data_IF_983923283101
#
_entry.id   IF_983923283101
#
_cell.length_a   1.000
_cell.length_b   1.000
_cell.length_c   1.000
_cell.angle_alpha   90.00
_cell.angle_beta   90.00
_cell.angle_gamma   90.00
#
_symmetry.space_group_name_H-M   'P 1'
#
loop_
_entity.id
_entity.type
_entity.pdbx_description
1 polymer ?
#
# COMPACT_ATOMS: atom_id res chain seq x y z
N UNK A 1 11.14 -24.23 1.57
CA UNK A 1 11.10 -23.87 2.59
C UNK A 1 9.68 -23.98 2.93
N UNK A 2 8.61 -24.02 3.81
CA UNK A 2 7.21 -24.51 3.74
C UNK A 2 6.35 -23.87 2.84
N UNK A 3 5.89 -25.11 2.21
CA UNK A 3 4.37 -24.36 1.37
C UNK A 3 3.14 -24.78 2.18
N UNK A 4 2.81 -23.67 3.49
CA UNK A 4 1.94 -23.38 3.75
C UNK A 4 1.11 -22.60 3.78
N UNK A 5 -0.60 -23.09 3.72
CA UNK A 5 -1.46 -22.05 3.90
C UNK A 5 -1.61 -20.79 4.60
N UNK A 6 -1.57 -19.59 4.24
CA UNK A 6 -1.50 -18.61 4.80
C UNK A 6 -2.50 -17.56 5.53
N UNK A 7 -2.64 -16.54 6.25
CA UNK A 7 -3.69 -15.74 6.72
C UNK A 7 -4.80 -16.81 7.17
N UNK A 8 -4.65 -17.69 8.10
CA UNK A 8 -5.58 -18.63 8.82
C UNK A 8 -6.38 -17.94 9.52
N UNK A 9 -7.05 -18.67 10.33
CA UNK A 9 -8.40 -18.39 11.47
C UNK A 9 -7.92 -17.79 12.67
N UNK A 10 -8.29 -16.54 12.72
CA UNK A 10 -7.61 -15.70 14.11
C UNK A 10 -6.53 -15.02 13.39
N UNK A 11 -5.71 -14.52 12.86
CA UNK A 11 -4.92 -14.34 12.20
C UNK A 11 -5.01 -12.70 11.94
N UNK A 12 -4.67 -12.16 12.10
CA UNK A 12 -4.87 -10.34 12.29
C UNK A 12 -4.14 -10.09 10.60
N UNK A 13 -5.02 -8.90 9.91
CA UNK A 13 -4.91 -8.86 8.56
C UNK A 13 -5.49 -7.34 8.45
N UNK A 14 -4.69 -6.61 7.57
CA UNK A 14 -5.13 -5.63 6.52
C UNK A 14 -5.86 -5.97 4.97
N UNK A 15 -6.70 -5.42 5.35
CA UNK A 15 -7.63 -5.58 3.83
C UNK A 15 -7.33 -4.14 2.92
N UNK A 16 -7.22 -4.38 1.71
CA UNK A 16 -6.78 -3.28 0.66
C UNK A 16 -8.15 -2.82 -0.21
N UNK A 17 -9.37 -1.73 0.37
CA UNK A 17 -9.86 -1.48 -0.68
C UNK A 17 -9.70 -0.96 -1.96
N UNK A 18 -11.48 -1.44 -3.09
CA UNK A 18 -11.09 -1.18 -4.36
C UNK A 18 -12.22 0.20 -4.52
N UNK A 19 -13.43 0.25 -3.50
CA UNK A 19 -14.17 1.62 -3.93
C UNK A 19 -13.76 2.70 -4.11
N UNK A 20 -14.51 3.25 -5.53
CA UNK A 20 -14.24 4.46 -5.27
C UNK A 20 -13.86 5.66 -3.92
N UNK A 21 -12.56 6.56 -3.87
CA UNK A 21 -12.77 7.17 -3.14
C UNK A 21 -12.12 6.21 -1.58
N UNK A 22 -11.81 5.27 -1.91
CA UNK A 22 -11.23 4.21 -0.92
C UNK A 22 -9.75 3.68 -1.49
N UNK A 23 -9.28 3.79 -2.65
CA UNK A 23 -8.39 3.03 -3.44
C UNK A 23 -6.96 3.51 -2.95
N UNK A 24 -6.57 2.72 -2.42
CA UNK A 24 -5.46 2.74 -1.71
C UNK A 24 -5.35 2.62 0.00
N UNK A 25 -6.10 2.57 0.73
CA UNK A 25 -6.95 2.19 1.92
C UNK A 25 -6.74 0.97 2.28
N UNK A 26 -6.03 0.63 3.52
CA UNK A 26 -5.49 -0.70 3.69
C UNK A 26 -6.22 -0.55 5.50
N UNK A 27 -7.39 -1.39 5.62
CA UNK A 27 -8.02 -1.43 6.99
C UNK A 27 -8.16 -3.22 7.61
N UNK A 28 -7.97 -2.82 8.53
CA UNK A 28 -7.71 -3.60 9.80
C UNK A 28 -8.94 -4.89 10.22
N UNK A 29 -8.30 -5.61 10.06
CA UNK A 29 -9.34 -6.63 10.65
C UNK A 29 -8.81 -7.97 10.85
N UNK A 30 -9.91 -9.15 11.26
CA UNK A 30 -9.49 -10.49 11.78
C UNK A 30 -10.10 -11.77 10.56
N UNK A 31 -9.00 -13.23 10.97
CA UNK A 31 -9.93 -13.98 9.56
C UNK A 31 -10.99 -14.76 10.51
N UNK A 32 -12.11 -15.03 10.11
CA UNK A 32 -12.98 -15.65 10.89
C UNK A 32 -13.38 -16.78 10.04
N UNK A 33 -13.09 -16.60 8.49
CA UNK A 33 -13.53 -18.40 8.04
C UNK A 33 -12.41 -18.31 6.60
N UNK A 34 -11.82 -19.54 6.76
CA UNK A 34 -11.04 -19.81 5.90
C UNK A 34 -11.38 -21.22 5.02
N UNK A 35 -11.48 -21.03 3.28
CA UNK A 35 -11.89 -21.47 2.51
C UNK A 35 -11.04 -21.59 1.24
N UNK A 36 -11.07 -22.58 0.69
CA UNK A 36 -10.72 -23.08 -0.41
C UNK A 36 -10.52 -21.03 -1.80
N UNK A 37 -8.89 -20.55 -1.53
CA UNK A 37 -8.94 -19.70 -2.35
C UNK A 37 -9.35 -18.36 -2.13
N UNK A 38 -10.48 -18.37 -0.68
CA UNK A 38 -10.87 -17.49 -0.05
C UNK A 38 -10.75 -17.25 1.86
N UNK A 39 -10.64 -16.19 2.03
CA UNK A 39 -10.42 -15.78 3.27
C UNK A 39 -11.95 -14.81 4.20
N UNK A 40 -12.64 -15.09 5.01
CA UNK A 40 -13.59 -14.42 5.44
C UNK A 40 -12.74 -13.46 6.45
N UNK A 41 -13.07 -12.12 6.24
CA UNK A 41 -12.17 -11.35 7.13
C UNK A 41 -13.72 -10.30 7.67
N UNK A 42 -13.49 -10.75 9.10
CA UNK A 42 -14.42 -9.44 9.84
C UNK A 42 -13.45 -8.28 10.44
N UNK A 43 -14.01 -6.85 9.68
CA UNK A 43 -13.52 -5.38 9.80
C UNK A 43 -13.65 -5.51 11.19
N UNK A 44 -12.28 -4.42 11.97
CA UNK A 44 -11.76 -3.77 12.96
C UNK A 44 -13.15 -2.62 13.15
N UNK A 45 -13.20 -2.15 12.43
CA UNK A 45 -13.81 -0.48 12.84
C UNK A 45 -14.63 -0.62 11.62
N UNK A 46 -15.18 -1.11 10.13
CA UNK A 46 -16.26 -0.93 9.49
C UNK A 46 -17.76 -1.72 9.69
N UNK A 47 -18.49 -1.03 9.62
CA UNK A 47 -19.67 -1.69 9.69
C UNK A 47 -20.75 -2.27 8.83
N UNK A 48 -21.39 -2.90 8.54
CA UNK A 48 -22.30 -3.12 7.91
C UNK A 48 -23.29 -1.96 7.45
N UNK A 49 -24.23 -2.61 6.32
CA UNK A 49 -25.16 -1.00 5.80
C UNK A 49 -26.31 -0.60 7.06
N UNK A 50 -26.22 -1.76 7.82
CA UNK A 50 -27.36 -1.23 8.75
C UNK A 50 -26.79 -0.69 10.32
N UNK A 51 -25.11 -0.80 10.31
CA UNK A 51 -24.81 -0.26 11.24
C UNK A 51 -24.59 -1.07 12.90
N UNK A 52 -25.61 -2.35 12.62
CA UNK A 52 -25.64 -3.10 13.68
C UNK A 52 -24.42 -3.87 14.23
N UNK A 53 -23.41 -4.03 12.94
CA UNK A 53 -22.77 -5.16 13.25
C UNK A 53 -21.19 -4.61 12.71
N UNK A 54 -20.47 -5.47 12.96
CA UNK A 54 -18.80 -5.15 11.85
C UNK A 54 -19.11 -5.51 10.73
N UNK A 55 -18.63 -5.15 9.73
CA UNK A 55 -18.72 -5.51 8.08
C UNK A 55 -18.07 -7.06 7.98
N UNK A 56 -18.59 -7.96 7.33
CA UNK A 56 -17.60 -9.28 7.08
C UNK A 56 -17.38 -9.36 5.62
N UNK A 57 -16.62 -9.17 5.42
CA UNK A 57 -16.14 -9.87 3.52
C UNK A 57 -15.53 -11.08 3.29
N UNK A 58 -15.37 -11.83 1.94
CA UNK A 58 -15.43 -12.86 1.87
C UNK A 58 -14.06 -12.52 0.78
N UNK A 59 -12.98 -12.42 0.83
CA UNK A 59 -11.86 -11.97 0.25
C UNK A 59 -10.88 -12.65 -0.06
N UNK A 60 -10.81 -12.99 -2.10
CA UNK A 60 -10.05 -13.92 -2.60
C UNK A 60 -8.94 -13.72 -2.47
N UNK A 61 -8.09 -14.98 -2.62
CA UNK A 61 -6.60 -15.03 -2.53
C UNK A 61 -5.90 -16.05 -3.63
N UNK A 62 -4.93 -15.32 -3.91
CA UNK A 62 -3.84 -16.12 -4.69
C UNK A 62 -3.79 -17.65 -4.20
N UNK A 63 -3.33 -18.47 -5.19
CA UNK A 63 -2.43 -20.02 -4.76
C UNK A 63 -1.54 -19.95 -3.95
N UNK A 64 -0.59 -18.52 -3.61
CA UNK A 64 0.81 -18.09 -3.23
C UNK A 64 0.16 -18.29 -1.50
N UNK A 65 -0.98 -17.64 -1.10
CA UNK A 65 -1.82 -17.66 0.04
C UNK A 65 -1.84 -19.27 0.69
N UNK A 66 -2.37 -19.87 -0.54
CA UNK A 66 -3.07 -21.24 -0.51
C UNK A 66 -1.62 -22.39 -0.15
N UNK A 67 -0.49 -22.11 -0.87
CA UNK A 67 0.72 -22.85 -0.54
C UNK A 67 0.82 -23.57 -1.68
N UNK A 68 0.05 -23.45 -3.15
CA UNK A 68 -0.11 -24.08 -4.40
C UNK A 68 0.99 -24.30 -5.14
N UNK A 69 1.69 -23.06 -5.06
CA UNK A 69 2.99 -22.83 -6.37
C UNK A 69 4.20 -23.03 -6.00
N UNK A 70 5.25 -23.27 -6.46
CA UNK A 70 6.74 -22.45 -6.48
C UNK A 70 6.78 -21.45 -7.63
N UNK A 71 7.23 -20.74 -7.15
CA UNK A 71 7.24 -18.86 -7.24
C UNK A 71 6.31 -18.18 -8.65
N UNK A 72 5.04 -18.09 -8.65
CA UNK A 72 4.42 -17.07 -9.96
C UNK A 72 5.39 -16.01 -10.32
N UNK A 73 5.29 -16.15 -11.78
CA UNK A 73 5.41 -14.63 -12.18
C UNK A 73 4.50 -13.59 -11.75
N UNK A 74 4.83 -13.56 -10.41
CA UNK A 74 3.72 -12.16 -9.85
C UNK A 74 4.17 -10.63 -10.75
N UNK A 75 2.84 -10.44 -11.77
CA UNK A 75 3.57 -9.16 -12.49
C UNK A 75 3.92 -7.95 -10.90
N UNK A 76 5.06 -7.68 -11.84
CA UNK A 76 5.23 -5.84 -11.31
C UNK A 76 4.37 -5.15 -10.62
N UNK A 77 3.17 -5.10 -10.75
CA UNK A 77 2.06 -4.56 -10.65
C UNK A 77 1.07 -5.17 -9.73
N UNK A 78 1.46 -5.99 -9.40
CA UNK A 78 0.30 -6.62 -8.26
C UNK A 78 0.72 -5.85 -6.86
N UNK A 79 -0.18 -5.21 -6.46
CA UNK A 79 -0.93 -4.74 -5.21
C UNK A 79 -2.09 -5.67 -4.83
N UNK A 80 -1.38 -6.49 -3.51
CA UNK A 80 -2.50 -7.14 -2.64
C UNK A 80 -3.80 -6.89 -2.23
N UNK A 81 -4.81 -7.62 -2.08
CA UNK A 81 -6.26 -7.72 -1.82
C UNK A 81 -5.95 -7.58 -0.40
N UNK A 82 -5.26 -7.94 0.73
CA UNK A 82 -4.97 -8.57 1.62
C UNK A 82 -3.64 -9.20 2.27
N UNK A 83 -3.12 -8.55 3.36
CA UNK A 83 -1.99 -8.85 4.21
C UNK A 83 -1.41 -9.33 5.28
N UNK A 84 -1.31 -9.98 6.06
CA UNK A 84 -1.01 -9.87 7.41
C UNK A 84 -0.86 -8.47 7.95
N UNK A 85 -1.29 -8.02 8.77
CA UNK A 85 -1.00 -7.06 9.76
C UNK A 85 0.42 -6.80 9.53
N UNK A 86 1.14 -5.43 9.03
CA UNK A 86 2.38 -5.57 9.24
C UNK A 86 3.22 -5.24 10.08
N UNK A 87 4.66 -6.45 10.48
CA UNK A 87 5.40 -6.14 11.00
C UNK A 87 5.56 -4.59 12.47
N UNK A 88 6.09 -4.27 13.25
CA UNK A 88 5.96 -3.18 14.23
C UNK A 88 7.44 -2.38 13.70
N UNK A 89 6.80 -1.00 13.30
CA UNK A 89 8.09 0.09 12.91
C UNK A 89 9.42 -0.43 13.42
N UNK A 90 9.51 -1.13 14.94
CA UNK A 90 10.55 -1.17 15.86
C UNK A 90 11.47 -2.21 14.75
N UNK A 91 11.22 -3.42 13.90
CA UNK A 91 11.74 -4.04 12.90
C UNK A 91 12.30 -3.30 11.94
N UNK A 92 11.95 -2.01 11.64
CA UNK A 92 12.46 -1.30 10.59
C UNK A 92 12.91 -0.09 10.65
N UNK A 93 13.85 0.46 9.86
CA UNK A 93 14.53 2.18 10.28
C UNK A 93 13.97 3.01 9.94
N UNK A 94 12.24 3.14 10.25
CA UNK A 94 11.61 3.77 9.44
C UNK A 94 11.68 5.21 10.23
N UNK A 95 12.51 5.44 11.14
CA UNK A 95 13.48 6.89 11.28
C UNK A 95 14.11 7.92 11.16
N UNK A 96 14.70 6.71 10.11
CA UNK A 96 16.02 7.05 9.34
C UNK A 96 15.11 7.49 7.91
N UNK A 97 14.98 8.86 8.10
CA UNK A 97 14.37 9.57 6.96
C UNK A 97 13.36 9.21 6.36
N UNK A 98 11.96 9.53 6.64
CA UNK A 98 10.97 10.07 5.69
C UNK A 98 11.25 10.99 5.39
N UNK A 99 12.02 10.90 3.97
CA UNK A 99 12.90 11.89 3.32
C UNK A 99 11.66 11.82 1.84
N UNK A 100 11.61 13.47 1.19
CA UNK A 100 11.05 13.58 0.03
C UNK A 100 11.00 12.01 -0.98
N UNK A 101 9.65 12.00 -1.17
CA UNK A 101 9.75 11.08 -2.12
C UNK A 101 9.22 9.15 -1.75
N UNK A 102 9.37 9.09 -0.36
CA UNK A 102 9.24 7.94 0.28
C UNK A 102 7.81 7.39 0.65
N UNK A 103 7.63 6.28 0.05
CA UNK A 103 6.22 6.11 0.02
C UNK A 103 5.85 5.44 1.92
N UNK A 104 4.58 6.13 2.20
CA UNK A 104 3.90 5.68 3.56
C UNK A 104 2.58 4.94 3.55
N UNK A 105 2.20 4.86 4.75
CA UNK A 105 0.87 4.36 5.23
C UNK A 105 0.65 5.50 6.20
N UNK A 106 -0.72 6.32 5.96
CA UNK A 106 -1.23 7.42 7.60
C UNK A 106 -2.54 6.19 7.85
N UNK A 107 -2.46 6.93 8.83
CA UNK A 107 -3.38 6.47 9.60
C UNK A 107 -4.39 7.84 9.50
N UNK A 108 -5.48 7.62 8.85
CA UNK A 108 -6.66 8.72 8.98
C UNK A 108 -7.96 7.74 8.38
N UNK A 109 -8.89 8.40 9.18
CA UNK A 109 -10.36 7.36 9.25
C UNK A 109 -10.07 6.31 9.48
N UNK A 110 -9.64 5.63 10.90
CA UNK A 110 -9.96 4.35 10.92
C UNK A 110 -9.01 2.92 10.15
N UNK A 111 -8.39 4.10 9.02
CA UNK A 111 -7.80 3.15 8.05
C UNK A 111 -6.28 3.52 7.69
N UNK A 112 -5.47 2.46 6.91
CA UNK A 112 -4.21 2.97 6.66
C UNK A 112 -3.93 2.86 4.95
N UNK A 113 -3.73 4.59 4.98
CA UNK A 113 -3.97 4.93 3.14
C UNK A 113 -2.91 5.30 3.28
N UNK A 114 -2.14 4.40 1.31
CA UNK A 114 -0.83 4.32 0.54
C UNK A 114 -0.66 5.95 0.39
N UNK A 115 0.21 6.37 0.95
CA UNK A 115 0.55 8.11 -0.05
C UNK A 115 2.23 8.04 -0.30
N UNK A 116 2.63 9.42 -0.50
CA UNK A 116 4.26 9.85 -0.15
C UNK A 116 4.35 10.94 0.05
N UNK A 117 5.46 10.86 0.82
CA UNK A 117 5.91 11.92 1.81
C UNK A 117 6.28 13.20 0.50
N UNK A 118 5.74 14.22 0.57
CA UNK A 118 5.35 15.72 -0.29
C UNK A 118 6.08 16.68 -0.07
N UNK A 119 7.22 16.65 1.23
CA UNK A 119 7.78 18.31 1.42
C UNK A 119 9.26 17.82 1.50
N UNK A 120 9.78 18.52 2.23
CA UNK A 120 11.62 18.36 2.86
C UNK A 120 11.52 19.02 3.92
N UNK A 121 9.96 19.15 5.14
CA UNK A 121 10.33 19.16 5.97
C UNK A 121 11.04 17.81 7.21
N UNK A 122 12.13 17.18 6.85
CA UNK A 122 12.69 16.64 7.61
C UNK A 122 13.22 17.34 9.38
N UNK A 123 12.52 16.28 9.68
CA UNK A 123 12.79 16.64 11.45
C UNK A 123 12.03 17.29 12.08
N UNK A 124 10.89 17.73 11.17
CA UNK A 124 9.76 18.20 11.55
C UNK A 124 8.08 17.30 11.98
N UNK A 125 7.44 17.65 13.35
CA UNK A 125 6.40 17.07 14.10
C UNK A 125 5.49 16.42 13.24
N UNK A 126 5.30 17.63 11.82
CA UNK A 126 4.57 17.23 10.72
C UNK A 126 4.69 16.80 9.66
N UNK A 127 4.12 15.98 9.03
CA UNK A 127 4.74 15.62 7.28
C UNK A 127 3.60 15.75 6.12
N UNK A 128 3.65 16.38 5.12
CA UNK A 128 2.99 16.67 4.11
C UNK A 128 2.83 15.23 3.16
N UNK A 129 1.72 14.77 3.00
CA UNK A 129 1.61 13.51 2.07
C UNK A 129 0.71 13.47 1.03
N UNK A 130 1.34 13.20 0.04
CA UNK A 130 0.74 12.97 -1.53
C UNK A 130 -0.11 11.92 -1.60
N UNK A 131 -1.30 11.63 -2.09
CA UNK A 131 -2.18 10.32 -2.12
C UNK A 131 -2.31 10.01 -3.57
N UNK A 132 -1.33 9.09 -4.52
CA UNK A 132 -1.82 9.40 -6.03
C UNK A 132 -2.57 8.68 -6.89
N UNK A 133 -3.56 7.65 -5.61
CA UNK A 133 -4.58 7.60 -5.87
C UNK A 133 -5.81 8.72 -6.22
N UNK A 134 -6.35 9.58 -4.94
CA UNK A 134 -7.41 10.52 -4.93
C UNK A 134 -6.51 11.93 -5.79
N UNK A 135 -5.07 12.10 -5.92
CA UNK A 135 -4.65 13.19 -6.10
C UNK A 135 -4.76 14.26 -5.37
N UNK A 136 -4.83 14.37 -4.32
CA UNK A 136 -4.97 15.14 -2.73
C UNK A 136 -3.69 15.07 -1.87
N UNK A 137 -3.16 16.19 -1.12
CA UNK A 137 -2.48 15.97 -0.33
C UNK A 137 -2.80 16.42 1.28
N UNK A 138 -2.35 16.24 2.28
CA UNK A 138 -2.36 16.29 3.75
C UNK A 138 -1.51 16.37 4.42
N UNK A 139 -1.23 17.07 5.39
CA UNK A 139 -0.12 16.82 6.68
C UNK A 139 -1.02 15.54 7.74
N UNK A 140 0.04 14.78 8.22
CA UNK A 140 -0.33 14.18 9.09
C UNK A 140 0.96 14.36 9.98
N UNK A 141 1.10 13.90 11.49
CA UNK A 141 1.74 13.67 12.72
C UNK A 141 2.73 12.70 12.37
N UNK A 142 4.35 12.73 12.79
CA UNK A 142 4.81 11.20 12.66
C UNK A 142 4.25 10.07 13.32
N UNK A 143 3.67 10.03 14.79
CA UNK A 143 2.59 8.65 14.86
C UNK A 143 1.64 8.50 14.20
N UNK A 144 1.21 9.37 13.53
CA UNK A 144 0.29 8.93 12.31
C UNK A 144 0.78 7.85 10.95
N UNK A 145 2.25 7.82 10.84
CA UNK A 145 2.86 7.79 9.46
C UNK A 145 3.39 6.25 9.76
N UNK A 146 3.47 5.37 9.13
CA UNK A 146 4.68 4.65 8.72
C UNK A 146 4.97 4.64 7.64
N UNK A 147 6.53 3.58 7.45
CA UNK A 147 7.02 3.61 5.82
C UNK A 147 5.77 2.38 5.39
N UNK A 148 6.22 2.45 4.26
CA UNK A 148 4.98 1.48 3.25
C UNK A 148 6.07 0.33 3.49
N UNK A 149 5.27 -1.06 4.31
CA UNK A 149 5.75 -2.19 3.40
C UNK A 149 4.90 -3.22 2.60
N UNK A 150 5.30 -3.79 1.54
CA UNK A 150 4.51 -4.35 0.86
C UNK A 150 5.53 -6.10 1.02
N UNK A 151 3.94 -6.79 1.29
CA UNK A 151 4.47 -8.63 1.54
C UNK A 151 4.48 -9.33 0.46
N UNK A 152 5.01 -10.02 0.36
CA UNK A 152 5.43 -11.30 -0.65
C UNK A 152 4.59 -12.58 -0.34
N UNK A 153 3.30 -12.42 -0.70
CA UNK A 153 2.24 -13.29 -0.83
C UNK A 153 3.07 -14.90 -0.81
N UNK A 154 3.97 -15.06 -1.68
CA UNK A 154 4.69 -16.14 -1.59
C UNK A 154 5.85 -16.36 -0.73
N UNK A 155 6.64 -15.76 -0.35
CA UNK A 155 7.71 -15.68 0.73
C UNK A 155 7.48 -15.71 1.68
N UNK A 156 6.54 -14.78 2.12
CA UNK A 156 5.62 -14.41 3.57
C UNK A 156 6.49 -13.36 4.07
N UNK A 157 7.66 -12.89 3.34
CA UNK A 157 8.61 -11.69 3.89
C UNK A 157 7.79 -10.16 3.41
N UNK A 158 8.25 -9.72 4.12
CA UNK A 158 7.83 -8.04 3.85
C UNK A 158 9.98 -7.13 3.37
N UNK A 159 8.98 -5.95 2.65
CA UNK A 159 9.80 -5.06 2.11
C UNK A 159 9.60 -4.10 2.66
N UNK A 160 10.36 -2.63 2.95
CA UNK A 160 10.39 -1.28 2.23
C UNK A 160 9.69 -1.42 0.77
N UNK A 161 9.06 -0.69 0.74
CA UNK A 161 8.19 0.08 -0.91
C UNK A 161 9.50 0.97 -1.10
N UNK A 162 9.74 1.70 -0.18
CA UNK A 162 11.12 2.97 -0.62
C UNK A 162 10.56 4.06 -0.97
N UNK A 163 10.84 4.73 -2.08
CA UNK A 163 10.83 5.99 -3.00
C UNK A 163 9.98 5.36 -4.41
N UNK A 164 9.13 6.38 -3.93
CA UNK A 164 8.08 6.31 -5.32
C UNK A 164 9.19 6.41 -6.56
N UNK A 165 8.81 5.60 -7.96
CA UNK A 165 9.66 5.34 -9.11
C UNK A 165 9.51 6.59 -9.66
N UNK A 166 8.28 7.18 -10.13
CA UNK A 166 8.43 8.47 -10.98
C UNK A 166 8.72 9.55 -9.98
N UNK A 167 8.89 9.88 -8.35
CA UNK A 167 10.05 10.19 -7.98
C UNK A 167 11.33 10.70 -7.77
N UNK A 168 12.18 9.11 -8.34
CA UNK A 168 13.20 8.97 -8.69
C UNK A 168 13.40 9.15 -9.96
N UNK A 169 12.66 8.51 -11.27
CA UNK A 169 12.91 9.41 -12.51
C UNK A 169 12.98 11.13 -12.94
N UNK A 170 11.77 11.72 -11.93
CA UNK A 170 11.80 12.84 -12.07
C UNK A 170 12.73 13.38 -11.19
N UNK A 171 13.86 13.18 -10.28
CA UNK A 171 15.17 13.64 -9.56
C UNK A 171 15.93 13.39 -10.77
N UNK A 172 16.58 12.22 -11.56
CA UNK A 172 17.23 11.97 -12.41
C UNK A 172 17.25 12.91 -13.69
N UNK A 173 16.08 13.96 -14.09
CA UNK A 173 16.00 14.48 -15.09
C UNK A 173 15.86 16.22 -14.64
N UNK A 174 16.31 16.16 -13.51
CA UNK A 174 15.86 17.77 -13.20
C UNK A 174 16.96 18.04 -11.97
N UNK A 175 17.70 18.99 -11.39
CA UNK A 175 18.03 19.74 -10.41
C UNK A 175 17.13 20.58 -9.43
N UNK A 176 17.46 20.58 -8.20
CA UNK A 176 16.19 20.71 -7.11
C UNK A 176 14.76 22.09 -7.50
N UNK A 177 14.40 22.36 -6.66
CA UNK A 177 13.45 23.20 -6.54
C UNK A 177 11.94 22.98 -6.70
N UNK A 178 11.69 22.76 -7.88
CA UNK A 178 10.63 22.27 -8.25
C UNK A 178 9.97 21.11 -8.64
N UNK A 179 10.30 19.93 -8.13
CA UNK A 179 10.42 18.42 -8.05
C UNK A 179 8.49 18.07 -7.97
N UNK A 180 8.35 18.40 -7.07
CA UNK A 180 6.47 17.91 -6.15
C UNK A 180 5.78 18.88 -7.88
N UNK A 181 6.44 19.94 -7.86
CA UNK A 181 4.93 20.68 -8.91
C UNK A 181 5.35 19.93 -10.46
N UNK A 182 6.55 19.19 -10.67
CA UNK A 182 7.06 18.25 -11.87
C UNK A 182 6.19 17.17 -11.82
N UNK A 183 6.46 16.67 -10.60
CA UNK A 183 5.72 14.92 -9.94
C UNK A 183 4.08 14.99 -10.58
N UNK A 184 3.60 15.79 -9.58
CA UNK A 184 2.15 16.25 -10.12
C UNK A 184 1.58 16.35 -11.29
N UNK A 185 2.08 16.68 -12.17
CA UNK A 185 2.10 17.35 -13.52
C UNK A 185 2.02 16.29 -14.41
N UNK A 186 3.06 15.04 -14.38
CA UNK A 186 3.63 13.63 -15.14
C UNK A 186 2.70 13.13 -14.43
N UNK A 187 2.33 12.83 -13.28
CA UNK A 187 1.22 12.12 -12.48
C UNK A 187 0.15 12.21 -12.96
N UNK A 188 -0.86 13.77 -12.86
CA UNK A 188 -2.23 14.03 -13.31
C UNK A 188 -2.55 13.80 -14.86
N UNK A 189 -1.52 13.67 -15.94
CA UNK A 189 -1.38 13.34 -17.20
C UNK A 189 -1.06 11.70 -17.25
N UNK A 190 -0.14 11.42 -16.52
CA UNK A 190 0.36 9.51 -16.98
C UNK A 190 -0.68 8.78 -16.73
N UNK A 191 -1.97 9.08 -15.70
CA UNK A 191 -2.59 8.37 -14.73
C UNK A 191 -3.46 7.82 -15.43
N UNK A 192 -3.87 9.14 -16.47
CA UNK A 192 -5.05 8.61 -17.64
C UNK A 192 -4.68 8.33 -19.05
N UNK A 193 -3.13 8.03 -19.22
CA UNK A 193 -2.54 7.58 -20.25
C UNK A 193 -2.82 6.34 -20.52
N UNK A 194 -3.18 5.49 -22.05
CA UNK A 194 -3.72 4.36 -22.25
C UNK A 194 -2.11 3.19 -22.02
N UNK A 195 -1.07 3.87 -21.80
CA UNK A 195 -0.21 3.22 -22.13
C UNK A 195 0.21 2.51 -20.72
N UNK A 196 0.13 4.03 -19.18
CA UNK A 196 0.11 3.76 -18.25
C UNK A 196 -1.18 2.42 -17.79
N UNK A 197 -1.80 2.81 -18.06
CA UNK A 197 -3.03 1.90 -17.67
C UNK A 197 -3.12 0.37 -18.08
N UNK A 198 -2.09 0.24 -19.69
CA UNK A 198 -1.98 -1.07 -19.60
C UNK A 198 -1.17 -1.94 -19.15
N UNK A 199 0.11 -1.16 -18.96
CA UNK A 199 1.77 -1.73 -19.13
C UNK A 199 1.68 -1.79 -17.52
N UNK A 200 1.63 -0.71 -16.87
CA UNK A 200 1.72 -0.10 -15.45
C UNK A 200 0.68 -0.30 -14.67
N UNK A 201 -0.39 0.27 -14.75
CA UNK A 201 -1.63 0.26 -14.05
C UNK A 201 -1.60 0.61 -12.62
N UNK A 202 -0.82 0.74 -12.12
CA UNK A 202 -0.70 0.28 -10.67
C UNK A 202 0.18 1.72 -9.94
N UNK A 203 0.35 2.99 -9.05
CA UNK A 203 1.38 3.95 -9.71
C UNK A 203 2.05 3.60 -8.38
N UNK A 204 2.21 2.14 -7.34
CA UNK A 204 2.84 1.30 -6.86
C UNK A 204 3.96 0.27 -7.31
N UNK A 205 4.15 0.37 -8.66
CA UNK A 205 4.57 -0.50 -9.68
C UNK A 205 5.99 -0.18 -9.51
N UNK A 206 6.82 -1.11 -8.94
CA UNK A 206 8.34 -0.80 -8.49
C UNK A 206 9.46 -1.56 -9.48
N UNK A 207 8.88 -1.70 -10.76
CA UNK A 207 10.04 -2.03 -11.76
C UNK A 207 10.08 -0.87 -13.03
N UNK A 208 11.04 -0.43 -12.58
CA UNK A 208 11.80 0.80 -12.98
C UNK A 208 11.75 0.72 -14.49
N UNK A 209 11.95 -0.46 -15.40
CA UNK A 209 11.86 -1.01 -17.09
C UNK A 209 10.68 -0.65 -17.12
N UNK A 210 9.37 -0.28 -16.68
CA UNK A 210 8.24 -0.42 -17.19
C UNK A 210 7.45 1.55 -16.92
N UNK A 211 8.77 1.96 -16.30
CA UNK A 211 8.14 3.52 -16.20
C UNK A 211 8.92 4.17 -16.97
#
# INVERSE_FOLDING_TARGET
MNERRKLLLHEKVEVRQLEEGLGGSWHPGIVIGVSESCRKVRYDELLCDTGKSKLIESIPVTGAIEGLYQRPFVKSNYRGRIRPRPPSPEHFDVKTSLSFGVCVDVLFKEAWWEGVIFDYNEGGDERCVFFPDEGDERKFKLTDIRATLEWDEFSGHWRERGVWTLVSLAKEHKKEGHIFQLVKRIWSRLKVHYGFMKMISEWTCGAYCLW
#
